data_IF_369327786636
#
_entry.id   IF_369327786636
#
_cell.length_a   1.000
_cell.length_b   1.000
_cell.length_c   1.000
_cell.angle_alpha   90.00
_cell.angle_beta   90.00
_cell.angle_gamma   90.00
#
_symmetry.space_group_name_H-M   'P 1'
#
loop_
_entity.id
_entity.type
_entity.pdbx_description
1 polymer ?
#
# COMPACT_ATOMS: atom_id res chain seq x y z
N UNK A 1 35.43 -40.33 65.67
CA UNK A 1 35.62 -39.66 64.34
C UNK A 1 34.55 -40.21 63.29
N UNK A 2 33.42 -40.97 63.80
CA UNK A 2 32.27 -41.73 63.07
C UNK A 2 31.01 -41.16 63.18
N UNK A 3 31.31 -40.16 63.53
CA UNK A 3 29.57 -39.41 64.04
C UNK A 3 29.45 -37.82 62.84
N UNK A 4 31.23 -37.85 62.16
CA UNK A 4 31.18 -36.68 60.66
C UNK A 4 30.89 -37.21 59.33
N UNK A 5 30.62 -38.99 59.04
CA UNK A 5 30.26 -39.40 58.35
C UNK A 5 29.19 -39.58 57.67
N UNK A 6 27.79 -40.11 59.22
CA UNK A 6 26.68 -40.10 59.19
C UNK A 6 25.73 -39.09 58.09
N UNK A 7 26.31 -37.61 58.51
CA UNK A 7 25.87 -36.69 58.55
C UNK A 7 25.87 -36.39 56.86
N UNK A 8 26.51 -36.68 56.21
CA UNK A 8 27.09 -36.49 54.80
C UNK A 8 26.36 -37.27 54.27
N UNK A 9 26.15 -39.19 54.70
CA UNK A 9 25.34 -39.50 53.42
C UNK A 9 23.96 -39.16 53.92
N UNK A 10 23.21 -38.73 54.76
CA UNK A 10 22.22 -38.33 54.66
C UNK A 10 21.44 -37.11 53.88
N UNK A 11 22.77 -35.81 53.51
CA UNK A 11 22.66 -35.08 52.27
C UNK A 11 22.48 -35.57 50.84
N UNK A 12 22.92 -36.62 50.37
CA UNK A 12 23.13 -37.49 49.41
C UNK A 12 21.61 -38.00 48.89
N UNK A 13 20.69 -38.26 49.83
CA UNK A 13 19.73 -38.67 49.63
C UNK A 13 18.51 -38.08 49.34
N UNK A 14 18.32 -36.42 49.70
CA UNK A 14 17.52 -35.99 49.04
C UNK A 14 17.60 -34.98 48.03
N UNK A 15 19.20 -35.53 47.37
CA UNK A 15 19.14 -34.72 45.94
C UNK A 15 18.49 -35.69 44.33
N UNK A 16 17.95 -36.86 44.94
CA UNK A 16 17.58 -37.16 43.82
C UNK A 16 16.30 -37.13 43.61
N UNK A 17 15.18 -36.41 44.64
CA UNK A 17 13.60 -36.52 43.79
C UNK A 17 13.43 -35.26 43.52
N UNK A 18 14.23 -34.79 42.41
CA UNK A 18 13.92 -33.45 41.49
C UNK A 18 13.45 -33.14 40.30
N UNK A 19 13.86 -34.69 39.66
CA UNK A 19 13.58 -34.44 38.24
C UNK A 19 12.79 -35.51 37.77
N UNK A 20 10.96 -34.53 37.56
CA UNK A 20 9.72 -35.57 36.57
C UNK A 20 10.10 -34.43 35.61
N UNK A 21 10.60 -35.34 34.51
CA UNK A 21 10.92 -34.60 33.19
C UNK A 21 9.39 -34.05 32.38
N UNK A 22 9.02 -33.02 32.53
CA UNK A 22 7.71 -32.11 31.81
C UNK A 22 7.90 -32.60 30.86
N UNK A 23 6.65 -33.38 30.00
CA UNK A 23 6.89 -33.84 28.35
C UNK A 23 6.97 -32.53 27.86
N UNK A 24 8.45 -32.58 26.97
CA UNK A 24 8.53 -31.32 26.26
C UNK A 24 7.30 -31.11 25.23
N UNK A 25 6.77 -29.44 25.09
CA UNK A 25 5.13 -29.69 24.30
C UNK A 25 6.31 -29.25 22.77
N UNK A 26 6.13 -29.82 22.01
CA UNK A 26 6.61 -29.59 20.76
C UNK A 26 5.54 -28.14 20.15
N UNK A 27 5.69 -27.01 19.76
CA UNK A 27 5.36 -26.28 19.63
C UNK A 27 5.45 -26.37 18.20
N UNK A 28 4.57 -26.22 17.29
CA UNK A 28 4.66 -26.06 15.89
C UNK A 28 5.45 -24.78 15.23
N UNK A 29 6.29 -24.46 14.64
CA UNK A 29 6.79 -23.49 14.16
C UNK A 29 5.46 -22.31 12.87
N UNK A 30 5.14 -21.53 12.93
CA UNK A 30 4.57 -20.68 12.36
C UNK A 30 5.12 -20.23 10.83
N UNK A 31 4.37 -21.33 10.20
CA UNK A 31 5.02 -20.95 8.40
C UNK A 31 4.82 -19.50 8.11
N UNK A 32 6.02 -19.06 7.83
CA UNK A 32 5.93 -17.56 7.49
C UNK A 32 4.85 -17.56 5.98
N UNK A 33 4.28 -17.00 5.80
CA UNK A 33 3.98 -16.48 4.23
C UNK A 33 4.86 -15.89 3.51
N UNK A 34 5.31 -15.84 2.44
CA UNK A 34 6.21 -15.20 1.97
C UNK A 34 5.54 -13.86 1.04
N UNK A 35 5.70 -12.73 0.45
CA UNK A 35 4.81 -12.29 -0.07
C UNK A 35 5.08 -12.42 -1.13
N UNK A 36 3.81 -12.63 -1.97
CA UNK A 36 3.75 -12.52 -3.81
C UNK A 36 4.01 -11.59 -4.06
N UNK A 37 4.70 -11.16 -4.47
CA UNK A 37 4.87 -9.96 -5.58
C UNK A 37 4.26 -10.23 -6.52
N UNK A 38 2.71 -9.40 -6.41
CA UNK A 38 2.01 -9.26 -8.13
C UNK A 38 3.00 -8.09 -8.81
N UNK A 39 3.23 -8.31 -10.19
CA UNK A 39 4.05 -8.25 -11.19
C UNK A 39 2.98 -7.82 -11.50
N UNK A 40 2.45 -6.04 -11.66
CA UNK A 40 1.83 -5.39 -12.40
C UNK A 40 2.12 -4.84 -14.22
N UNK A 41 1.83 -5.55 -14.65
CA UNK A 41 1.42 -5.31 -16.45
C UNK A 41 1.86 -4.10 -16.51
N UNK A 42 2.79 -3.54 -16.81
CA UNK A 42 2.68 -1.93 -17.80
C UNK A 42 1.72 -1.88 -18.61
N UNK A 43 0.42 -1.02 -17.54
CA UNK A 43 -0.82 -0.87 -18.46
C UNK A 43 0.08 -0.29 -20.20
N UNK A 44 -0.63 -0.66 -20.86
CA UNK A 44 -0.45 0.23 -22.16
C UNK A 44 -0.94 1.67 -22.19
N UNK A 45 -0.06 2.57 -22.37
CA UNK A 45 0.16 3.97 -21.82
C UNK A 45 -0.27 4.77 -23.59
N UNK A 46 -1.19 5.03 -24.22
CA UNK A 46 -1.55 5.74 -25.11
C UNK A 46 -1.50 7.23 -24.34
N UNK A 47 -0.97 8.43 -25.59
CA UNK A 47 -0.66 9.53 -25.42
C UNK A 47 -2.44 9.82 -25.43
N UNK A 48 -2.16 11.06 -24.36
CA UNK A 48 -3.50 12.14 -24.35
C UNK A 48 -3.73 12.50 -25.75
N UNK A 49 -5.48 12.35 -25.80
CA UNK A 49 -5.83 13.14 -26.90
C UNK A 49 -7.33 13.40 -26.09
N UNK A 50 -7.67 14.46 -26.94
CA UNK A 50 -8.68 15.09 -26.22
C UNK A 50 -9.46 16.36 -27.67
N UNK A 51 -10.47 16.57 -27.42
CA UNK A 51 -11.08 17.61 -28.58
C UNK A 51 -12.36 18.08 -27.96
N UNK A 52 -12.09 19.54 -27.36
CA UNK A 52 -12.97 20.42 -26.55
C UNK A 52 -13.39 21.86 -26.77
N UNK A 53 -15.00 21.43 -26.85
CA UNK A 53 -15.21 23.36 -27.43
C UNK A 53 -16.40 23.65 -27.02
N UNK A 54 -16.61 25.01 -26.58
CA UNK A 54 -18.04 25.63 -26.37
C UNK A 54 -18.44 26.63 -26.86
N UNK A 55 -20.09 27.31 -27.33
CA UNK A 55 -20.11 28.20 -27.65
C UNK A 55 -21.27 28.53 -26.80
N UNK A 56 -21.09 30.29 -26.41
CA UNK A 56 -22.37 30.65 -26.17
C UNK A 56 -23.04 31.84 -27.33
N UNK A 57 -24.60 31.83 -27.45
CA UNK A 57 -25.40 32.64 -28.13
C UNK A 57 -26.69 33.44 -26.99
N UNK A 58 -26.39 33.96 -25.99
CA UNK A 58 -27.26 34.90 -25.19
C UNK A 58 -27.73 36.26 -25.66
N UNK A 59 -28.70 36.09 -26.43
CA UNK A 59 -29.34 36.91 -26.77
C UNK A 59 -30.24 38.26 -25.85
N UNK A 60 -29.87 37.86 -24.21
CA UNK A 60 -30.20 38.78 -23.44
C UNK A 60 -29.11 39.52 -22.77
N UNK A 61 -28.48 38.84 -22.76
CA UNK A 61 -27.11 39.75 -22.45
C UNK A 61 -26.22 39.86 -23.17
N UNK A 62 -26.34 39.66 -24.43
CA UNK A 62 -25.60 40.22 -25.61
C UNK A 62 -24.31 39.34 -25.78
N UNK A 63 -23.78 38.38 -25.06
CA UNK A 63 -22.91 37.20 -25.08
C UNK A 63 -22.57 36.46 -25.96
N UNK A 64 -21.68 37.02 -26.93
CA UNK A 64 -21.73 35.85 -28.26
C UNK A 64 -20.12 35.42 -27.93
N UNK A 65 -19.79 34.66 -28.09
CA UNK A 65 -18.23 33.29 -27.90
C UNK A 65 -18.49 32.56 -27.58
N UNK A 66 -16.80 31.78 -28.75
CA UNK A 66 -17.10 30.22 -28.56
C UNK A 66 -15.17 29.94 -28.34
N UNK A 67 -14.95 28.79 -27.31
CA UNK A 67 -14.04 28.41 -27.56
C UNK A 67 -13.82 27.31 -28.35
N UNK A 68 -12.40 26.71 -28.84
CA UNK A 68 -12.29 25.10 -29.00
C UNK A 68 -10.72 24.99 -28.54
N UNK A 69 -10.31 24.07 -28.47
CA UNK A 69 -9.02 23.03 -28.20
C UNK A 69 -8.69 21.52 -28.01
N UNK A 70 -7.81 21.51 -28.81
CA UNK A 70 -7.47 19.90 -28.55
C UNK A 70 -6.30 19.79 -28.31
N UNK A 71 -5.94 18.64 -27.80
CA UNK A 71 -4.58 18.18 -27.48
C UNK A 71 -4.24 16.55 -27.84
N UNK A 72 -2.79 16.58 -28.34
CA UNK A 72 -2.60 15.77 -29.26
C UNK A 72 -1.58 15.39 -28.21
N UNK A 73 -1.00 14.10 -27.56
CA UNK A 73 0.47 14.13 -26.70
C UNK A 73 0.45 15.46 -25.54
N UNK A 74 2.06 16.07 -25.96
CA UNK A 74 1.86 17.17 -24.97
C UNK A 74 1.73 18.50 -25.35
N UNK A 75 1.57 18.65 -26.80
CA UNK A 75 1.01 19.48 -27.37
C UNK A 75 -0.90 20.03 -27.30
N UNK A 76 -0.99 20.74 -26.96
CA UNK A 76 -2.44 21.57 -26.80
C UNK A 76 -2.54 22.79 -27.98
N UNK A 77 -3.80 22.72 -28.43
CA UNK A 77 -3.78 24.04 -29.43
C UNK A 77 -5.24 24.38 -29.48
N UNK A 78 -5.49 25.72 -29.39
CA UNK A 78 -6.83 26.33 -29.15
C UNK A 78 -7.16 27.40 -30.01
N UNK A 79 -8.48 27.98 -30.28
CA UNK A 79 -8.56 29.29 -30.30
C UNK A 79 -10.06 29.86 -29.48
N UNK A 80 -10.00 30.87 -29.18
CA UNK A 80 -10.85 32.00 -28.41
C UNK A 80 -11.57 33.03 -29.51
N UNK A 81 -13.20 33.07 -29.45
CA UNK A 81 -13.88 34.16 -29.95
C UNK A 81 -14.74 34.72 -29.12
N UNK A 82 -14.63 36.09 -29.30
CA UNK A 82 -15.47 36.89 -28.42
C UNK A 82 -16.21 37.99 -29.46
N UNK A 83 -17.36 38.08 -29.61
CA UNK A 83 -17.75 39.70 -30.15
C UNK A 83 -18.28 40.34 -29.01
N UNK A 84 -17.65 41.84 -28.98
CA UNK A 84 -17.29 42.78 -28.09
C UNK A 84 -19.15 43.59 -28.35
N UNK A 85 -19.18 44.31 -27.56
CA UNK A 85 -20.46 45.39 -27.97
C UNK A 85 -20.23 46.09 -29.22
N UNK A 86 -19.51 46.69 -29.63
CA UNK A 86 -18.73 47.36 -30.72
C UNK A 86 -18.96 47.07 -32.17
N UNK A 87 -18.92 45.34 -32.38
CA UNK A 87 -18.93 44.97 -33.35
C UNK A 87 -17.25 44.62 -34.32
#
# INVERSE_FOLDING_TARGET
MAFKFVVFAAFVAVARAGYVASPAVAVAAPVAYAPVAKVLAPEPTAPAHYDFGYSVSDPHTGDVKSQQESRRGDVVKGSYSLVDADG
#
